data_IF_812555788414
#
_entry.id   IF_812555788414
#
_cell.length_a   1.000
_cell.length_b   1.000
_cell.length_c   1.000
_cell.angle_alpha   90.00
_cell.angle_beta   90.00
_cell.angle_gamma   90.00
#
_symmetry.space_group_name_H-M   'P 1'
#
loop_
_entity.id
_entity.type
_entity.pdbx_description
1 polymer ?
#
# COMPACT_ATOMS: atom_id res chain seq x y z
N UNK A 1 5.75 23.72 8.00
CA UNK A 1 6.12 21.90 8.54
C UNK A 1 4.58 22.38 9.15
N UNK A 2 4.23 20.81 8.53
CA UNK A 2 2.57 20.71 8.87
C UNK A 2 2.37 20.11 10.67
N UNK A 3 1.65 21.02 11.15
CA UNK A 3 1.76 20.86 12.82
C UNK A 3 2.05 19.62 12.99
N UNK A 4 1.12 18.20 12.73
CA UNK A 4 0.57 16.75 12.82
C UNK A 4 2.17 15.80 13.19
N UNK A 5 3.18 15.82 12.71
CA UNK A 5 4.24 14.80 12.17
C UNK A 5 4.73 14.82 13.92
N UNK A 6 4.90 16.03 14.33
CA UNK A 6 5.94 15.98 15.82
C UNK A 6 5.14 15.68 16.71
N UNK A 7 3.71 15.70 16.71
CA UNK A 7 2.85 15.78 17.61
C UNK A 7 2.33 14.39 17.57
N UNK A 8 2.58 13.58 16.55
CA UNK A 8 1.87 12.67 16.55
C UNK A 8 2.97 11.29 17.78
N UNK A 9 4.42 11.78 17.01
CA UNK A 9 5.41 11.06 18.18
C UNK A 9 5.40 11.41 19.08
N UNK A 10 4.80 12.46 19.69
CA UNK A 10 4.45 12.83 21.20
C UNK A 10 2.97 12.42 21.56
N UNK A 11 2.47 12.05 20.99
CA UNK A 11 0.68 11.31 21.09
C UNK A 11 1.01 10.08 21.23
N UNK A 12 2.06 9.38 20.47
CA UNK A 12 2.12 7.97 20.82
C UNK A 12 2.93 7.78 22.18
N UNK A 13 4.11 8.47 22.09
CA UNK A 13 4.59 8.30 23.66
C UNK A 13 4.00 8.91 24.63
N UNK A 14 3.11 9.60 24.99
CA UNK A 14 2.12 9.81 26.08
C UNK A 14 0.80 8.34 26.10
N UNK A 15 0.57 8.22 24.80
CA UNK A 15 0.17 7.13 24.61
C UNK A 15 0.88 5.37 25.24
N UNK A 16 1.75 5.73 25.67
CA UNK A 16 2.89 4.52 26.33
C UNK A 16 3.30 3.75 25.19
N UNK A 17 3.11 3.97 23.90
CA UNK A 17 3.13 3.02 22.23
C UNK A 17 5.04 3.36 22.29
N UNK A 18 5.42 5.06 22.36
CA UNK A 18 6.93 5.32 22.35
C UNK A 18 7.71 4.67 23.89
N UNK A 19 9.02 4.90 23.57
CA UNK A 19 9.64 5.04 25.21
C UNK A 19 10.64 6.23 25.16
N UNK A 20 10.79 6.64 23.72
CA UNK A 20 12.07 7.42 23.81
C UNK A 20 11.54 9.16 24.09
N UNK A 21 12.12 9.93 25.10
CA UNK A 21 12.22 11.15 25.28
C UNK A 21 12.19 12.88 23.96
N UNK A 22 13.05 11.80 22.80
CA UNK A 22 13.15 13.22 22.17
C UNK A 22 12.30 12.84 21.04
N UNK A 23 12.23 14.04 19.87
CA UNK A 23 11.51 13.42 18.78
C UNK A 23 12.25 12.99 17.76
N UNK A 24 13.76 12.84 17.85
CA UNK A 24 14.68 12.27 16.54
C UNK A 24 14.17 10.14 17.26
N UNK A 25 14.99 10.14 18.43
CA UNK A 25 14.79 8.84 18.59
C UNK A 25 13.50 8.50 18.88
N UNK A 26 12.29 9.25 19.16
CA UNK A 26 10.84 8.63 18.85
C UNK A 26 10.78 8.62 17.31
N UNK A 27 11.47 8.66 16.48
CA UNK A 27 11.03 8.58 14.79
C UNK A 27 12.01 7.27 14.64
N UNK A 28 13.31 7.60 15.25
CA UNK A 28 13.84 6.24 14.97
C UNK A 28 12.75 4.83 15.40
N UNK A 29 12.68 5.15 16.96
CA UNK A 29 11.85 3.89 17.33
C UNK A 29 10.68 3.54 17.19
N UNK A 30 10.03 4.55 16.11
CA UNK A 30 8.57 4.60 15.33
C UNK A 30 8.85 3.38 14.43
N UNK A 31 9.71 4.30 13.50
CA UNK A 31 10.37 3.11 12.49
C UNK A 31 11.02 1.77 12.33
N UNK A 32 11.64 1.52 13.75
CA UNK A 32 12.17 0.27 13.95
C UNK A 32 10.92 -0.68 14.37
N UNK A 33 9.51 0.02 15.05
CA UNK A 33 9.13 -1.01 15.01
C UNK A 33 7.88 -1.54 13.98
N UNK A 34 7.73 -0.52 13.34
CA UNK A 34 7.32 -0.54 11.97
C UNK A 34 8.06 -2.05 11.51
N UNK A 35 9.39 -2.08 10.81
CA UNK A 35 10.43 -2.95 10.59
C UNK A 35 10.16 -4.44 11.35
N UNK A 36 10.10 -3.54 12.81
CA UNK A 36 9.68 -5.39 13.69
C UNK A 36 8.54 -6.13 13.38
N UNK A 37 7.25 -5.63 12.96
CA UNK A 37 5.96 -5.46 12.78
C UNK A 37 6.49 -6.69 11.16
N UNK A 38 7.12 -6.52 10.55
CA UNK A 38 7.47 -6.72 9.35
C UNK A 38 7.85 -6.24 8.35
N UNK A 39 7.58 -4.97 8.17
CA UNK A 39 7.68 -3.80 6.69
C UNK A 39 9.32 -4.51 6.39
N UNK A 40 9.39 -4.51 5.44
CA UNK A 40 11.11 -4.30 5.08
C UNK A 40 12.05 -3.26 5.29
N UNK A 41 13.05 -3.39 5.57
CA UNK A 41 13.85 -1.69 5.70
C UNK A 41 14.13 -0.80 4.90
N UNK A 42 14.16 -1.83 3.35
CA UNK A 42 13.99 -0.97 2.27
C UNK A 42 12.98 0.38 1.88
N UNK A 43 11.87 -0.47 2.55
CA UNK A 43 10.65 0.55 2.33
C UNK A 43 10.82 1.80 2.87
N UNK A 44 11.84 1.88 4.14
CA UNK A 44 11.86 2.76 4.73
C UNK A 44 12.32 4.13 4.04
N UNK A 45 13.01 4.33 2.99
CA UNK A 45 13.14 5.13 1.84
C UNK A 45 12.26 5.94 1.40
N UNK A 46 11.00 4.86 1.52
CA UNK A 46 9.77 6.01 0.50
C UNK A 46 8.45 6.14 1.29
N UNK A 47 8.08 6.12 2.52
CA UNK A 47 7.47 5.30 3.56
C UNK A 47 6.85 6.89 3.82
N UNK A 48 8.06 7.65 4.16
CA UNK A 48 7.86 9.49 4.13
C UNK A 48 6.84 10.15 3.21
N UNK A 49 6.93 9.43 2.01
CA UNK A 49 6.42 9.50 0.86
C UNK A 49 4.99 9.53 0.82
N UNK A 50 4.43 8.60 1.20
CA UNK A 50 3.68 7.91 1.28
C UNK A 50 2.90 8.22 2.29
N UNK A 51 3.21 8.84 3.44
CA UNK A 51 2.17 9.84 4.52
C UNK A 51 2.42 11.06 4.23
N UNK A 52 3.11 11.61 3.46
CA UNK A 52 3.30 13.10 2.82
C UNK A 52 2.30 13.36 1.47
N UNK A 53 1.91 12.22 1.32
CA UNK A 53 0.53 12.36 -0.06
C UNK A 53 -0.14 11.39 0.41
N UNK A 54 -0.51 11.17 2.01
CA UNK A 54 -1.63 10.94 2.63
C UNK A 54 -2.16 9.33 2.57
N UNK A 55 -1.64 8.54 2.02
CA UNK A 55 -2.18 7.25 1.07
C UNK A 55 -2.56 7.32 2.06
N UNK A 56 -1.93 6.78 3.24
CA UNK A 56 -2.14 5.34 4.60
C UNK A 56 -3.28 5.83 5.27
N UNK A 57 -3.32 6.92 5.24
CA UNK A 57 -4.63 7.84 6.44
C UNK A 57 -6.30 7.54 5.28
N UNK A 58 -5.55 7.46 4.07
CA UNK A 58 -7.03 7.98 3.01
C UNK A 58 -7.41 6.32 2.86
N UNK A 59 -6.27 5.43 2.65
CA UNK A 59 -6.85 3.99 2.20
C UNK A 59 -7.46 3.38 3.85
N UNK A 60 -6.60 3.73 4.63
CA UNK A 60 -7.53 3.26 5.79
C UNK A 60 -9.02 3.30 6.15
N UNK A 61 -9.16 4.86 6.02
CA UNK A 61 -10.41 5.07 6.61
C UNK A 61 -11.69 4.73 5.22
N UNK A 62 -11.00 4.61 4.41
CA UNK A 62 -11.78 4.40 2.70
C UNK A 62 -12.20 3.05 3.22
N UNK A 63 -11.18 1.69 3.27
CA UNK A 63 -11.56 0.47 3.55
C UNK A 63 -12.21 0.18 4.66
N UNK A 64 -12.07 0.81 6.01
CA UNK A 64 -12.50 0.55 7.19
C UNK A 64 -14.49 0.64 6.83
N UNK A 65 -14.56 1.98 6.23
CA UNK A 65 -15.84 2.05 5.62
C UNK A 65 -16.29 0.96 4.00
N UNK A 66 -15.61 0.44 3.80
CA UNK A 66 -15.98 -0.36 2.92
C UNK A 66 -16.44 -1.74 2.83
N UNK A 67 -15.17 -2.46 4.32
CA UNK A 67 -15.68 -3.49 4.91
C UNK A 67 -16.69 -3.44 5.56
N UNK A 68 -16.53 -2.56 6.45
CA UNK A 68 -17.76 -2.91 7.22
C UNK A 68 -19.19 -2.20 6.79
N UNK A 69 -19.35 -1.95 5.46
CA UNK A 69 -20.55 -1.61 4.76
C UNK A 69 -20.74 -0.04 5.12
N UNK A 70 -20.21 0.91 5.77
CA UNK A 70 -20.70 2.15 6.05
C UNK A 70 -20.66 3.25 5.11
N UNK A 71 -22.07 3.68 5.39
CA UNK A 71 -22.23 5.31 4.76
C UNK A 71 -21.60 6.08 4.80
N UNK A 72 -21.02 6.79 3.81
CA UNK A 72 -20.29 8.63 4.16
C UNK A 72 -20.87 9.32 5.30
N UNK A 73 -21.84 9.08 6.17
CA UNK A 73 -22.42 10.07 6.93
C UNK A 73 -22.58 9.72 8.27
N UNK A 74 -21.97 7.84 8.62
CA UNK A 74 -22.11 7.58 9.73
C UNK A 74 -20.74 7.92 10.35
N UNK A 75 -19.78 8.81 9.58
CA UNK A 75 -18.38 9.28 10.53
C UNK A 75 -17.72 8.45 11.19
N UNK A 76 -17.62 7.14 11.15
CA UNK A 76 -16.65 5.84 11.35
C UNK A 76 -15.53 6.84 11.93
N UNK A 77 -15.15 5.77 12.84
CA UNK A 77 -14.07 6.34 14.19
C UNK A 77 -13.84 7.79 13.78
N UNK A 78 -14.74 8.81 13.65
CA UNK A 78 -14.60 10.46 14.17
C UNK A 78 -14.36 11.36 12.57
N UNK A 79 -14.02 10.38 11.41
CA UNK A 79 -13.39 10.62 10.37
C UNK A 79 -14.96 11.07 9.74
N UNK A 80 -14.72 12.17 8.70
CA UNK A 80 -15.74 12.51 7.67
C UNK A 80 -14.76 12.97 6.34
N UNK A 81 -15.54 12.89 4.99
CA UNK A 81 -15.03 13.50 4.13
C UNK A 81 -15.52 15.18 3.74
N UNK A 82 -14.63 15.93 3.56
CA UNK A 82 -15.35 17.15 2.91
C UNK A 82 -14.53 18.06 2.14
N UNK A 83 -15.00 19.21 1.79
CA UNK A 83 -13.83 20.34 1.39
C UNK A 83 -13.38 20.85 2.48
N UNK A 84 -12.09 21.25 2.23
CA UNK A 84 -11.58 22.01 3.57
C UNK A 84 -10.37 22.63 2.50
N UNK A 85 -9.84 23.60 2.99
CA UNK A 85 -8.68 24.62 2.71
C UNK A 85 -7.85 24.81 3.94
N UNK A 86 -6.76 24.16 4.00
CA UNK A 86 -6.23 24.34 5.34
C UNK A 86 -6.27 23.05 6.89
N UNK A 87 -6.11 24.45 7.97
CA UNK A 87 -6.74 24.51 8.75
C UNK A 87 -7.94 24.48 9.16
N UNK A 88 -8.75 25.69 8.14
CA UNK A 88 -10.53 25.72 8.16
C UNK A 88 -11.32 24.70 8.57
N UNK A 89 -12.34 25.21 9.10
CA UNK A 89 -13.70 24.15 9.19
C UNK A 89 -13.93 23.71 7.87
N UNK A 90 -14.91 22.67 7.61
CA UNK A 90 -15.09 21.95 7.10
C UNK A 90 -16.42 23.12 5.70
N UNK A 91 -16.05 23.50 4.51
CA UNK A 91 -17.05 24.04 3.64
C UNK A 91 -17.93 23.48 2.47
N UNK A 92 -18.75 23.35 2.31
CA UNK A 92 -19.40 23.10 1.27
C UNK A 92 -18.55 23.60 -0.36
N UNK A 93 -18.34 22.09 -1.16
CA UNK A 93 -17.97 22.11 -2.10
C UNK A 93 -18.24 23.21 -3.39
N UNK A 94 -17.29 23.41 -4.19
CA UNK A 94 -17.77 24.24 -5.61
C UNK A 94 -18.43 23.30 -6.15
N UNK A 95 -19.15 23.95 -7.58
CA UNK A 95 -19.75 23.11 -8.74
C UNK A 95 -18.42 23.19 -9.53
N UNK A 96 -17.53 23.73 -9.76
CA UNK A 96 -16.54 23.06 -10.19
C UNK A 96 -15.50 22.09 -9.46
N UNK A 97 -15.07 22.68 -8.62
CA UNK A 97 -14.42 21.24 -7.84
C UNK A 97 -15.19 20.20 -8.23
N UNK A 98 -16.52 20.05 -7.89
CA UNK A 98 -17.43 18.62 -8.19
C UNK A 98 -17.18 18.12 -9.09
N UNK A 99 -17.45 19.04 -10.45
CA UNK A 99 -17.09 18.62 -11.57
C UNK A 99 -15.98 18.04 -11.67
N UNK A 100 -14.67 18.66 -11.49
CA UNK A 100 -13.26 18.22 -11.58
C UNK A 100 -12.90 16.77 -11.13
N UNK A 101 -13.71 16.63 -9.72
CA UNK A 101 -13.84 15.20 -9.12
C UNK A 101 -14.37 14.19 -10.39
N UNK A 102 -15.53 14.71 -10.62
CA UNK A 102 -16.40 13.70 -11.88
C UNK A 102 -15.44 13.13 -12.64
N UNK A 103 -14.52 14.46 -12.80
CA UNK A 103 -14.01 14.10 -14.27
C UNK A 103 -12.39 13.31 -13.86
N UNK A 104 -11.65 13.52 -12.82
CA UNK A 104 -10.11 12.99 -12.68
C UNK A 104 -10.23 12.30 -11.34
N UNK A 105 -10.92 12.32 -10.09
CA UNK A 105 -10.83 11.58 -9.29
C UNK A 105 -10.87 10.00 -9.51
N UNK A 106 -9.50 9.66 -8.61
CA UNK A 106 -9.58 7.86 -8.62
C UNK A 106 -10.93 7.51 -7.66
N UNK A 107 -11.28 7.93 -6.57
CA UNK A 107 -12.42 7.69 -5.79
C UNK A 107 -11.57 8.07 -4.58
N UNK A 108 -10.55 8.53 -3.79
CA UNK A 108 -9.83 8.47 -3.16
C UNK A 108 -9.19 9.52 -2.78
N UNK A 109 -9.86 10.13 -1.34
CA UNK A 109 -9.35 11.50 -0.87
C UNK A 109 -7.62 11.75 -0.88
N UNK A 110 -7.10 12.87 -0.86
CA UNK A 110 -7.44 13.98 -1.27
C UNK A 110 -8.19 14.04 -2.69
N UNK A 111 -8.89 14.87 -2.82
CA UNK A 111 -9.32 15.06 -4.85
C UNK A 111 -10.07 16.11 -4.58
N UNK A 112 -9.21 16.96 -5.59
CA UNK A 112 -10.01 18.32 -5.76
C UNK A 112 -10.58 19.16 -4.20
N UNK A 113 -10.02 19.25 -3.50
CA UNK A 113 -10.17 19.74 -1.81
C UNK A 113 -11.07 19.10 -1.20
N UNK A 114 -11.41 18.00 -1.80
CA UNK A 114 -12.24 16.58 -0.79
C UNK A 114 -11.02 16.14 0.08
N UNK A 115 -11.26 16.57 1.60
CA UNK A 115 -10.22 15.59 2.23
C UNK A 115 -10.77 14.83 3.07
N UNK A 116 -9.99 13.78 3.86
CA UNK A 116 -10.51 13.14 5.53
C UNK A 116 -10.16 14.83 6.21
N UNK A 117 -11.56 14.45 7.35
CA UNK A 117 -11.90 15.41 8.49
C UNK A 117 -11.87 14.94 9.22
N UNK A 118 -11.10 15.24 10.35
CA UNK A 118 -11.19 14.91 12.35
C UNK A 118 -12.54 15.53 12.49
N UNK A 119 -13.42 15.01 12.59
CA UNK A 119 -14.52 15.70 13.18
C UNK A 119 -14.30 16.24 14.26
N UNK A 120 -13.32 15.63 15.15
CA UNK A 120 -13.51 15.98 16.96
C UNK A 120 -12.33 17.52 17.06
N UNK A 121 -11.34 17.42 15.74
CA UNK A 121 -10.60 18.10 15.59
C UNK A 121 -11.15 20.05 15.71
N UNK A 122 -10.78 21.21 15.97
CA UNK A 122 -11.03 22.55 15.91
C UNK A 122 -12.38 22.62 16.72
N UNK A 123 -12.02 22.61 18.25
CA UNK A 123 -13.38 22.26 18.84
C UNK A 123 -14.70 21.73 18.44
N UNK A 124 -14.65 20.27 17.64
CA UNK A 124 -15.94 19.64 17.51
C UNK A 124 -16.44 20.48 16.08
N UNK A 125 -15.90 21.21 15.31
CA UNK A 125 -16.08 21.71 14.03
C UNK A 125 -16.07 21.07 13.05
N UNK A 126 -14.57 20.40 12.97
CA UNK A 126 -14.22 19.05 12.08
C UNK A 126 -12.76 20.27 11.66
N UNK A 127 -11.69 19.24 11.50
CA UNK A 127 -10.82 19.86 10.69
C UNK A 127 -10.20 19.53 9.36
N UNK A 128 -9.57 19.46 8.70
CA UNK A 128 -8.94 18.50 7.88
C UNK A 128 -8.05 17.59 8.51
N UNK A 129 -7.54 16.44 8.80
CA UNK A 129 -6.85 15.94 9.68
C UNK A 129 -5.69 16.05 9.76
N UNK A 130 -4.63 16.13 8.50
CA UNK A 130 -3.58 16.65 8.49
C UNK A 130 -2.89 18.37 9.46
N UNK A 131 -4.04 19.24 9.65
CA UNK A 131 -3.78 19.84 10.29
C UNK A 131 -4.35 19.96 12.03
N UNK A 132 -4.94 18.50 12.23
CA UNK A 132 -4.91 18.39 13.60
C UNK A 132 -3.34 17.98 14.26
N UNK A 133 -3.46 18.43 15.85
CA UNK A 133 -2.47 18.36 16.59
C UNK A 133 -1.55 16.86 16.48
N UNK A 134 -2.16 15.99 16.11
CA UNK A 134 -1.38 14.79 16.11
C UNK A 134 -1.72 13.57 15.38
N UNK A 135 -2.72 14.13 13.84
CA UNK A 135 -3.09 13.37 13.10
C UNK A 135 -4.01 12.90 13.02
N UNK A 136 -4.92 12.97 14.24
CA UNK A 136 -5.80 12.15 14.95
C UNK A 136 -5.53 11.02 15.57
N UNK A 137 -4.86 10.85 16.63
CA UNK A 137 -4.19 9.58 17.08
C UNK A 137 -5.58 8.72 17.19
N UNK A 138 -6.58 9.29 17.82
CA UNK A 138 -7.86 8.65 18.36
C UNK A 138 -8.30 7.88 17.48
N UNK A 139 -8.83 8.53 16.09
CA UNK A 139 -9.24 8.27 14.99
C UNK A 139 -8.19 6.79 14.62
N UNK A 140 -7.17 7.27 14.47
CA UNK A 140 -6.12 5.30 13.76
C UNK A 140 -6.39 4.46 14.89
N UNK A 141 -6.47 4.83 16.45
CA UNK A 141 -6.40 3.89 17.40
C UNK A 141 -7.92 3.02 17.45
N UNK A 142 -8.97 3.90 16.79
CA UNK A 142 -10.46 3.44 16.73
C UNK A 142 -10.68 2.66 15.64
N UNK A 143 -9.52 2.88 13.74
CA UNK A 143 -9.58 2.28 12.65
C UNK A 143 -8.25 0.54 12.82
N UNK A 144 -7.81 0.76 13.96
CA UNK A 144 -6.54 -0.44 14.05
C UNK A 144 -7.93 -1.47 15.53
N UNK A 145 -8.65 -0.63 16.15
CA UNK A 145 -9.97 -1.50 16.95
C UNK A 145 -10.85 -2.63 15.97
N UNK A 146 -11.12 -1.38 15.15
CA UNK A 146 -12.15 -2.21 14.03
C UNK A 146 -11.10 -3.39 13.11
N UNK A 147 -9.91 -3.68 13.15
CA UNK A 147 -9.08 -4.27 12.22
C UNK A 147 -9.18 -5.64 13.21
N UNK A 148 -8.80 -5.37 14.37
CA UNK A 148 -7.87 -6.31 15.54
C UNK A 148 -8.74 -6.57 16.54
N UNK A 149 -9.30 -5.80 17.19
CA UNK A 149 -10.27 -6.50 18.12
C UNK A 149 -9.52 -7.07 19.34
N UNK A 150 -8.34 -6.67 19.45
CA UNK A 150 -7.23 -7.15 20.36
C UNK A 150 -7.07 -5.96 21.80
N UNK A 151 -7.39 -4.57 22.04
CA UNK A 151 -6.75 -3.42 22.63
C UNK A 151 -7.82 -3.17 23.80
N UNK A 152 -8.86 -3.37 23.69
CA UNK A 152 -9.73 -2.65 24.61
C UNK A 152 -11.25 -3.19 25.27
N UNK A 153 -11.84 -3.28 26.27
CA UNK A 153 -13.29 -3.47 26.21
C UNK A 153 -14.25 -2.63 25.39
N UNK A 154 -14.88 -3.22 24.22
CA UNK A 154 -15.44 -2.29 23.49
C UNK A 154 -16.90 -2.16 23.81
N UNK A 155 -17.71 -1.13 23.74
CA UNK A 155 -18.80 -0.39 24.02
C UNK A 155 -19.61 -1.42 23.15
N UNK A 156 -20.82 -1.73 23.12
CA UNK A 156 -21.77 -2.87 22.15
C UNK A 156 -21.27 -2.53 20.69
N UNK A 157 -21.43 -0.70 20.25
CA UNK A 157 -21.87 -0.12 19.42
C UNK A 157 -20.17 -0.58 18.40
N UNK A 158 -19.34 -0.78 19.02
CA UNK A 158 -17.83 -0.68 18.85
C UNK A 158 -17.40 -2.18 18.24
N UNK A 159 -17.82 -3.14 19.61
CA UNK A 159 -18.24 -4.36 18.84
C UNK A 159 -18.87 -5.00 18.00
N UNK A 160 -20.44 -4.33 17.85
CA UNK A 160 -20.81 -4.29 16.27
C UNK A 160 -20.06 -3.97 15.03
N UNK A 161 -19.48 -2.97 15.19
CA UNK A 161 -19.09 -1.73 14.09
C UNK A 161 -18.04 -2.79 13.43
N UNK A 162 -16.40 -3.34 14.78
CA UNK A 162 -15.47 -4.36 14.51
C UNK A 162 -15.71 -5.19 14.11
N UNK A 163 -17.01 -6.24 14.14
CA UNK A 163 -17.32 -7.56 14.03
C UNK A 163 -18.00 -7.34 11.98
N UNK A 164 -18.47 -6.13 12.15
CA UNK A 164 -18.92 -6.02 10.56
C UNK A 164 -17.68 -5.33 9.83
N UNK A 165 -16.77 -5.07 10.08
CA UNK A 165 -15.38 -4.80 9.38
C UNK A 165 -14.47 -5.60 9.24
N UNK A 166 -14.02 -6.93 10.23
CA UNK A 166 -13.77 -8.32 10.17
C UNK A 166 -14.78 -9.03 9.40
N UNK A 167 -16.19 -9.52 9.16
CA UNK A 167 -16.24 -10.08 8.61
C UNK A 167 -16.15 -9.75 6.92
N UNK A 168 -16.39 -8.16 6.51
CA UNK A 168 -16.06 -7.92 5.53
C UNK A 168 -14.85 -8.01 4.75
N UNK A 169 -13.77 -8.30 5.68
CA UNK A 169 -12.37 -9.02 5.30
C UNK A 169 -12.03 -9.92 5.17
N UNK A 170 -13.00 -10.74 6.13
CA UNK A 170 -13.45 -12.35 5.43
C UNK A 170 -13.76 -13.01 4.66
N UNK A 171 -14.70 -12.24 4.04
CA UNK A 171 -15.51 -12.51 2.74
C UNK A 171 -14.80 -12.46 1.61
N UNK A 172 -13.62 -11.57 1.68
CA UNK A 172 -12.48 -11.43 0.46
C UNK A 172 -11.01 -11.43 0.85
N UNK A 173 -11.10 -12.55 1.45
CA UNK A 173 -9.90 -13.45 1.87
C UNK A 173 -9.69 -14.67 0.58
N UNK A 174 -8.42 -13.85 -0.12
CA UNK A 174 -8.24 -15.19 -1.15
C UNK A 174 -7.52 -16.07 -0.83
N UNK A 175 -8.38 -17.20 -1.54
CA UNK A 175 -7.83 -18.59 -1.30
C UNK A 175 -6.54 -19.45 -1.28
N UNK A 176 -5.52 -18.71 -2.07
CA UNK A 176 -4.60 -19.25 -2.81
C UNK A 176 -4.78 -20.09 -4.36
N UNK A 177 -6.23 -20.31 -3.96
CA UNK A 177 -6.63 -21.60 -5.40
C UNK A 177 -6.87 -20.55 -6.68
N UNK A 178 -6.08 -20.67 -7.86
CA UNK A 178 -6.54 -20.64 -8.90
C UNK A 178 -7.36 -20.86 -9.52
N UNK A 179 -7.00 -21.82 -9.83
CA UNK A 179 -7.99 -23.36 -10.51
C UNK A 179 -6.86 -23.51 -11.49
N UNK A 180 -5.38 -23.45 -11.30
CA UNK A 180 -4.82 -23.86 -11.86
C UNK A 180 -4.74 -22.10 -13.29
N UNK A 181 -5.28 -21.65 -13.09
CA UNK A 181 -5.38 -20.34 -13.71
C UNK A 181 -3.75 -19.48 -14.16
N UNK A 182 -3.41 -19.19 -15.29
CA UNK A 182 -2.15 -18.46 -15.45
C UNK A 182 -2.10 -17.34 -15.01
N UNK A 183 -1.29 -16.79 -13.99
CA UNK A 183 -1.66 -15.92 -13.39
C UNK A 183 0.06 -15.07 -13.05
N UNK A 184 0.28 -13.68 -12.97
CA UNK A 184 1.37 -13.06 -12.88
C UNK A 184 1.48 -11.79 -11.65
N UNK A 185 2.47 -11.92 -10.77
CA UNK A 185 2.14 -10.98 -9.81
C UNK A 185 3.75 -10.40 -10.16
N UNK A 186 2.80 -8.86 -10.32
CA UNK A 186 4.43 -8.09 -10.52
C UNK A 186 4.33 -6.96 -8.90
N UNK A 187 5.48 -7.14 -8.69
CA UNK A 187 5.14 -6.61 -6.95
C UNK A 187 6.95 -5.84 -6.57
N UNK A 188 6.42 -4.06 -6.76
CA UNK A 188 7.66 -3.99 -6.00
C UNK A 188 8.50 -4.01 -4.69
N UNK A 189 9.28 -4.16 -4.08
CA UNK A 189 9.94 -5.06 -2.98
C UNK A 189 10.03 -3.44 -2.25
N UNK A 190 9.79 -2.19 -2.48
CA UNK A 190 10.21 -1.39 -1.64
C UNK A 190 8.34 -0.40 -1.49
N UNK A 191 7.09 -1.35 -1.78
CA UNK A 191 5.74 -1.12 -1.90
C UNK A 191 5.84 -0.24 -0.10
N UNK A 192 5.59 0.36 -0.28
CA UNK A 192 5.47 1.02 1.52
C UNK A 192 4.12 1.31 1.62
N UNK A 193 2.89 1.02 1.00
CA UNK A 193 1.53 0.82 1.20
C UNK A 193 1.12 -0.77 1.37
N UNK A 194 1.82 -1.31 0.62
CA UNK A 194 1.00 -2.79 0.05
C UNK A 194 2.49 -3.87 0.80
N UNK A 195 3.02 -3.84 1.51
CA UNK A 195 4.43 -4.04 2.23
C UNK A 195 4.49 -5.70 1.45
N UNK A 196 5.07 -6.28 0.76
CA UNK A 196 5.38 -7.65 -0.09
C UNK A 196 5.45 -8.88 1.01
N UNK A 197 6.00 -8.53 2.61
CA UNK A 197 6.08 -9.37 2.85
C UNK A 197 4.18 -9.56 3.90
N UNK A 198 3.41 -9.37 4.01
CA UNK A 198 1.77 -9.15 4.26
C UNK A 198 0.72 -9.58 2.70
N UNK A 199 1.47 -9.17 1.57
CA UNK A 199 0.59 -9.39 0.54
C UNK A 199 1.02 -10.57 -0.67
N UNK A 200 1.86 -9.87 -1.47
CA UNK A 200 2.30 -11.11 -2.52
C UNK A 200 3.17 -12.40 -2.07
N UNK A 201 4.07 -12.12 -0.80
CA UNK A 201 4.99 -13.18 -0.34
C UNK A 201 4.25 -13.91 0.33
N UNK A 202 2.97 -13.36 1.00
CA UNK A 202 2.29 -14.26 2.09
C UNK A 202 1.00 -14.78 0.60
N UNK A 203 0.65 -14.61 -0.10
CA UNK A 203 -0.28 -15.13 -0.95
C UNK A 203 0.36 -16.45 -1.92
N UNK A 204 1.78 -15.88 -2.45
CA UNK A 204 2.83 -16.75 -3.26
C UNK A 204 2.91 -18.10 -2.55
N UNK A 205 2.95 -17.61 -1.27
CA UNK A 205 3.42 -19.28 -0.05
C UNK A 205 2.23 -19.87 0.08
N UNK A 206 0.94 -19.10 0.05
CA UNK A 206 -0.43 -19.76 -0.02
C UNK A 206 -0.64 -20.81 -1.13
N UNK A 207 -0.81 -19.82 -2.40
CA UNK A 207 -0.77 -20.44 -3.46
C UNK A 207 0.03 -21.89 -3.76
N UNK A 208 1.41 -21.56 -3.32
CA UNK A 208 2.23 -22.84 -3.25
C UNK A 208 2.00 -24.26 -2.37
N UNK A 209 1.35 -23.59 -1.13
CA UNK A 209 0.81 -24.88 -0.45
C UNK A 209 -0.47 -25.42 -0.69
N UNK A 210 -1.54 -24.67 -1.80
CA UNK A 210 -2.80 -25.07 -2.31
C UNK A 210 -2.84 -25.95 -3.31
N UNK A 211 -2.01 -25.69 -4.19
CA UNK A 211 -1.93 -25.93 -5.78
C UNK A 211 -0.54 -26.79 -6.16
N UNK A 212 0.28 -26.32 -5.38
CA UNK A 212 1.84 -27.09 -5.61
C UNK A 212 2.21 -26.65 -7.15
N UNK A 213 2.41 -28.31 -7.14
CA UNK A 213 3.62 -28.36 -8.60
C UNK A 213 2.00 -27.88 -9.59
N UNK A 214 1.04 -27.99 -9.68
CA UNK A 214 -0.07 -27.62 -10.66
C UNK A 214 0.20 -25.92 -10.74
N UNK A 215 0.20 -25.52 -9.72
CA UNK A 215 0.14 -23.63 -9.62
C UNK A 215 1.23 -23.40 -10.85
N UNK A 216 0.13 -22.60 -11.83
CA UNK A 216 0.98 -21.76 -13.15
C UNK A 216 0.98 -20.45 -12.12
N UNK A 217 1.29 -19.99 -10.99
CA UNK A 217 1.34 -18.48 -10.43
C UNK A 217 2.57 -18.42 -10.44
N UNK A 218 3.25 -17.48 -11.48
CA UNK A 218 4.38 -16.44 -11.05
C UNK A 218 4.50 -15.28 -9.93
N UNK A 219 5.68 -15.52 -9.50
CA UNK A 219 5.32 -14.09 -8.92
C UNK A 219 6.97 -13.26 -9.22
N UNK A 220 6.44 -12.27 -9.49
CA UNK A 220 7.99 -11.31 -10.09
C UNK A 220 7.43 -10.01 -9.10
N UNK A 221 9.50 -10.32 -7.66
CA UNK A 221 9.53 -9.31 -7.11
C UNK A 221 10.77 -8.31 -7.43
N UNK A 222 10.54 -6.86 -7.82
CA UNK A 222 11.18 -6.06 -8.33
C UNK A 222 12.15 -5.22 -7.05
N UNK A 223 13.25 -4.69 -7.16
CA UNK A 223 13.80 -4.31 -6.38
C UNK A 223 13.73 -2.76 -6.50
N UNK A 224 13.98 -1.81 -5.64
CA UNK A 224 14.07 -0.45 -6.18
C UNK A 224 12.63 0.30 -6.28
N UNK A 225 11.19 -0.81 -6.31
CA UNK A 225 10.34 -0.22 -6.81
C UNK A 225 9.16 -0.22 -5.78
N UNK A 226 8.45 0.44 -5.97
CA UNK A 226 6.99 0.93 -5.25
C UNK A 226 5.58 0.85 -6.05
N UNK A 227 4.56 0.97 -5.17
CA UNK A 227 3.68 1.08 -5.89
C UNK A 227 3.02 2.65 -6.72
N UNK A 228 3.10 3.44 -6.57
CA UNK A 228 3.45 5.07 -6.88
C UNK A 228 3.58 5.05 -7.68
N UNK A 229 4.46 4.77 -8.68
CA UNK A 229 5.32 5.90 -10.20
C UNK A 229 5.45 6.79 -10.41
N UNK A 230 4.40 7.62 -10.30
CA UNK A 230 3.88 8.86 -10.17
C UNK A 230 5.12 9.64 -8.94
N UNK A 231 5.02 9.51 -7.80
CA UNK A 231 5.58 9.75 -6.53
C UNK A 231 6.63 9.96 -7.01
N UNK A 232 7.84 9.25 -7.85
CA UNK A 232 9.38 9.24 -8.05
C UNK A 232 9.20 10.57 -8.62
N UNK A 233 8.40 11.02 -10.19
CA UNK A 233 8.66 12.49 -10.07
C UNK A 233 8.35 13.60 -9.30
N UNK A 234 7.05 14.05 -8.58
CA UNK A 234 6.18 14.14 -7.95
C UNK A 234 7.45 14.80 -6.88
N UNK A 235 8.08 13.87 -6.09
CA UNK A 235 9.09 13.52 -4.99
C UNK A 235 10.53 14.09 -5.50
N UNK A 236 10.99 13.79 -7.10
CA UNK A 236 12.25 14.04 -7.40
C UNK A 236 13.27 12.67 -6.65
N UNK A 237 12.04 11.23 -6.65
CA UNK A 237 12.72 10.49 -6.00
C UNK A 237 13.78 9.56 -7.05
N UNK A 238 15.26 9.49 -6.96
CA UNK A 238 15.64 8.89 -7.69
C UNK A 238 16.72 7.86 -7.18
N UNK A 239 16.42 6.58 -5.98
CA UNK A 239 16.23 5.76 -5.43
C UNK A 239 15.47 4.34 -6.06
N UNK A 240 14.22 4.89 -6.48
CA UNK A 240 13.70 4.04 -6.95
C UNK A 240 13.03 3.91 -8.69
N UNK A 241 12.68 2.89 -9.59
CA UNK A 241 12.68 2.81 -10.48
C UNK A 241 10.64 2.42 -10.87
N UNK A 242 10.13 2.58 -12.21
CA UNK A 242 8.89 2.60 -12.31
C UNK A 242 8.64 1.25 -12.84
N UNK A 243 7.87 0.66 -11.81
CA UNK A 243 6.93 -0.62 -11.87
C UNK A 243 6.10 -0.76 -13.41
N UNK A 244 5.51 0.21 -13.26
CA UNK A 244 5.28 0.11 -15.12
C UNK A 244 5.98 -0.60 -15.92
N UNK A 245 7.13 -0.64 -16.17
CA UNK A 245 7.37 -1.27 -17.21
C UNK A 245 7.96 -2.68 -17.13
N UNK A 246 7.72 -2.88 -15.62
CA UNK A 246 7.30 -4.71 -15.34
C UNK A 246 5.84 -5.01 -15.72
N UNK A 247 5.22 -4.29 -15.22
CA UNK A 247 3.41 -4.48 -15.57
C UNK A 247 3.48 -4.81 -17.01
N UNK A 248 3.97 -3.56 -18.33
CA UNK A 248 3.91 -3.67 -18.98
C UNK A 248 4.21 -5.09 -19.93
N UNK A 249 5.88 -5.34 -19.26
CA UNK A 249 6.13 -6.46 -20.08
C UNK A 249 5.69 -8.27 -19.64
N UNK A 250 4.86 -7.86 -17.92
CA UNK A 250 4.20 -9.18 -17.86
C UNK A 250 2.86 -9.23 -18.46
N UNK A 251 2.33 -8.17 -19.07
CA UNK A 251 1.40 -7.85 -19.73
C UNK A 251 1.35 -9.11 -21.18
N UNK A 252 2.39 -8.37 -21.71
CA UNK A 252 3.09 -8.62 -22.87
C UNK A 252 3.27 -10.54 -22.64
N UNK A 253 3.78 -11.20 -22.01
CA UNK A 253 4.08 -12.55 -21.71
C UNK A 253 2.90 -13.25 -21.21
N UNK A 254 1.78 -12.55 -20.54
CA UNK A 254 1.00 -13.55 -20.73
C UNK A 254 0.08 -13.39 -21.84
N UNK A 255 -0.03 -12.24 -22.82
CA UNK A 255 -0.35 -12.72 -23.92
C UNK A 255 0.43 -12.91 -25.10
N UNK A 256 1.51 -13.12 -24.84
CA UNK A 256 2.10 -14.26 -25.78
C UNK A 256 1.68 -15.75 -24.96
N UNK A 257 1.42 -15.90 -24.01
CA UNK A 257 1.32 -17.41 -23.38
C UNK A 257 -0.11 -17.66 -23.75
N UNK A 258 -0.98 -17.21 -23.49
CA UNK A 258 -2.55 -17.36 -24.19
C UNK A 258 -2.57 -17.30 -25.35
N UNK A 259 -1.92 -16.34 -26.02
CA UNK A 259 -1.70 -16.32 -27.58
C UNK A 259 -1.29 -17.57 -28.55
N UNK A 260 -0.37 -18.29 -27.05
CA UNK A 260 0.05 -19.78 -27.82
C UNK A 260 -1.64 -20.56 -27.61
N UNK A 261 -2.62 -20.23 -26.76
CA UNK A 261 -3.78 -20.89 -26.19
C UNK A 261 -4.51 -20.67 -27.80
N UNK A 262 -4.49 -19.76 -28.20
CA UNK A 262 -5.86 -19.06 -29.22
C UNK A 262 -4.71 -18.89 -30.93
N UNK A 263 -3.50 -18.83 -31.01
CA UNK A 263 -3.00 -18.86 -32.34
C UNK A 263 -2.36 -20.27 -33.51
N UNK A 264 -2.84 -21.01 -32.70
CA UNK A 264 -2.32 -22.93 -33.19
C UNK A 264 -1.35 -23.15 -32.11
N UNK A 265 -1.23 -24.16 -31.65
CA UNK A 265 -1.53 -25.97 -32.48
C UNK A 265 -0.55 -25.75 -33.55
N UNK A 266 0.21 -24.77 -33.96
CA UNK A 266 1.62 -24.36 -34.87
C UNK A 266 2.75 -23.52 -34.35
N UNK A 267 3.24 -23.60 -33.51
CA UNK A 267 5.03 -23.66 -33.51
C UNK A 267 5.70 -22.37 -32.38
N UNK A 268 6.16 -23.11 -31.46
CA UNK A 268 7.62 -22.56 -30.45
C UNK A 268 6.44 -21.93 -28.94
N UNK A 269 6.30 -22.60 -28.47
CA UNK A 269 5.59 -22.18 -26.55
C UNK A 269 6.40 -21.40 -25.74
N UNK A 270 6.00 -20.30 -25.62
CA UNK A 270 6.66 -19.71 -24.54
C UNK A 270 6.04 -19.83 -23.15
N UNK A 271 7.01 -20.72 -22.45
CA UNK A 271 6.72 -20.73 -21.11
C UNK A 271 6.74 -19.80 -20.31
N UNK A 272 5.69 -19.98 -19.38
CA UNK A 272 6.02 -18.52 -18.05
C UNK A 272 7.04 -18.56 -17.77
N UNK A 273 7.84 -17.39 -17.67
CA UNK A 273 8.83 -17.42 -16.86
C UNK A 273 9.47 -18.21 -15.29
N UNK A 274 9.94 -18.23 -14.45
CA UNK A 274 10.13 -19.10 -13.05
C UNK A 274 9.79 -17.53 -11.81
N UNK A 275 9.46 -17.79 -10.75
CA UNK A 275 8.79 -16.49 -9.82
C UNK A 275 10.32 -16.45 -9.57
N UNK A 276 10.75 -15.03 -9.74
CA UNK A 276 12.31 -14.75 -9.60
C UNK A 276 12.01 -12.77 -8.60
N UNK A 277 13.25 -12.61 -8.56
CA UNK A 277 13.27 -11.44 -7.48
C UNK A 277 13.86 -10.69 -8.78
N UNK A 278 14.27 -9.22 -9.42
CA UNK A 278 14.56 -8.53 -10.92
C UNK A 278 15.43 -7.37 -10.07
N UNK A 279 16.67 -7.70 -9.63
CA UNK A 279 17.45 -6.94 -8.85
C UNK A 279 17.66 -5.62 -10.51
N UNK A 280 17.31 -4.67 -9.92
CA UNK A 280 17.36 -3.56 -10.61
C UNK A 280 18.16 -2.05 -10.44
N UNK A 281 18.59 -1.15 -10.72
CA UNK A 281 19.56 -0.46 -10.17
C UNK A 281 19.31 1.09 -10.71
N UNK A 282 18.79 1.69 -9.34
CA UNK A 282 18.35 3.08 -9.08
C UNK A 282 18.93 3.96 -10.35
N UNK A 283 18.68 5.42 -10.33
CA UNK A 283 19.56 6.44 -11.26
C UNK A 283 20.74 6.85 -10.27
N UNK A 284 20.26 7.07 -8.66
CA UNK A 284 21.09 7.62 -7.93
C UNK A 284 22.66 6.75 -7.74
N UNK A 285 22.21 5.59 -8.55
CA UNK A 285 23.61 4.28 -8.29
C UNK A 285 24.25 4.27 -9.48
N UNK A 286 23.96 4.80 -11.12
CA UNK A 286 24.29 4.74 -12.41
C UNK A 286 24.71 5.95 -12.75
N UNK A 287 24.41 6.90 -12.04
CA UNK A 287 24.29 8.33 -12.28
C UNK A 287 23.52 8.73 -14.02
N UNK A 288 23.73 10.36 -14.16
CA UNK A 288 23.12 10.56 -15.65
C UNK A 288 21.76 11.34 -15.33
N UNK A 289 20.99 11.56 -16.46
CA UNK A 289 19.82 12.46 -16.04
C UNK A 289 18.11 11.26 -16.56
N UNK A 290 18.18 10.31 -16.82
CA UNK A 290 17.44 9.25 -16.81
C UNK A 290 18.14 8.14 -16.87
N UNK A 291 16.82 7.05 -16.63
CA UNK A 291 16.74 5.64 -16.61
C UNK A 291 17.25 5.06 -18.41
N UNK A 292 17.73 4.01 -18.15
CA UNK A 292 18.13 3.20 -19.13
C UNK A 292 17.73 1.51 -19.19
N UNK A 293 17.18 1.19 -20.53
CA UNK A 293 16.71 -0.46 -20.07
C UNK A 293 18.38 -1.12 -19.30
N UNK A 294 19.25 -0.53 -20.21
CA UNK A 294 20.69 -1.35 -20.21
C UNK A 294 20.73 -1.55 -18.84
N UNK A 295 21.44 -0.42 -18.15
CA UNK A 295 21.98 -0.16 -16.90
C UNK A 295 20.86 -0.27 -15.73
N UNK A 296 19.69 0.03 -15.99
CA UNK A 296 18.62 0.12 -14.49
C UNK A 296 17.55 -0.97 -14.70
N UNK A 297 17.34 -1.06 -15.63
CA UNK A 297 16.19 -2.24 -15.96
C UNK A 297 15.82 -3.05 -16.58
N UNK A 298 16.54 -4.28 -15.80
CA UNK A 298 16.62 -5.31 -16.36
C UNK A 298 15.54 -6.18 -16.71
N UNK A 299 15.24 -6.80 -17.73
CA UNK A 299 14.15 -7.80 -18.45
C UNK A 299 13.76 -8.85 -17.59
N UNK A 300 12.18 -9.46 -17.83
CA UNK A 300 12.02 -10.09 -16.96
C UNK A 300 12.71 -11.78 -16.72
N UNK A 301 12.94 -11.59 -17.95
CA UNK A 301 13.91 -12.95 -18.74
C UNK A 301 15.29 -13.05 -18.22
N UNK A 302 15.73 -11.96 -17.94
CA UNK A 302 17.59 -11.44 -17.84
C UNK A 302 17.71 -12.38 -17.18
N UNK A 303 19.37 -12.84 -16.97
CA UNK A 303 20.10 -14.07 -16.31
C UNK A 303 20.19 -13.15 -15.39
N UNK A 304 20.17 -11.96 -15.12
CA UNK A 304 20.41 -11.36 -13.50
C UNK A 304 19.35 -11.88 -12.61
N UNK A 305 18.06 -12.38 -13.10
CA UNK A 305 16.73 -12.68 -12.35
C UNK A 305 17.48 -13.69 -11.50
N UNK A 306 16.91 -13.35 -9.82
CA UNK A 306 17.11 -14.00 -9.14
C UNK A 306 15.80 -15.38 -8.84
N UNK A 307 15.98 -16.87 -8.55
CA UNK A 307 14.82 -17.99 -8.69
C UNK A 307 13.99 -17.28 -7.04
N UNK A 308 12.77 -17.31 -6.98
CA UNK A 308 12.31 -17.59 -5.95
C UNK A 308 11.82 -18.95 -5.70
N UNK A 309 12.18 -19.57 -4.20
CA UNK A 309 12.34 -20.92 -4.07
C UNK A 309 11.48 -21.07 -3.07
N UNK A 310 10.30 -21.98 -3.34
CA UNK A 310 9.22 -22.45 -2.34
C UNK A 310 9.16 -23.92 -1.90
N UNK A 311 10.39 -24.26 -0.15
CA UNK A 311 10.17 -25.29 0.25
C UNK A 311 10.03 -25.64 1.40
N UNK A 312 9.48 -27.05 1.66
CA UNK A 312 9.00 -27.26 3.41
C UNK A 312 8.73 -26.39 3.91
N UNK A 313 7.44 -26.12 3.26
CA UNK A 313 7.14 -24.61 3.91
C UNK A 313 7.20 -23.32 4.02
N UNK A 314 8.79 -23.14 3.54
CA UNK A 314 9.43 -22.40 3.14
C UNK A 314 9.55 -21.20 2.30
N UNK A 315 9.38 -19.85 2.23
CA UNK A 315 9.96 -18.92 1.06
C UNK A 315 10.55 -18.45 1.34
N UNK A 316 11.54 -19.09 0.21
CA UNK A 316 13.22 -18.34 0.16
C UNK A 316 13.07 -17.38 -0.92
N UNK A 317 13.11 -16.08 -0.76
CA UNK A 317 13.62 -14.55 -1.45
C UNK A 317 14.65 -14.38 -1.71
N UNK A 318 15.51 -14.56 -2.53
CA UNK A 318 17.00 -14.24 -2.76
C UNK A 318 16.94 -12.29 -2.36
N UNK A 319 17.61 -11.82 -1.50
CA UNK A 319 18.30 -10.26 -1.52
C UNK A 319 18.63 -10.06 -2.99
#
# INVERSE_FOLDING_TARGET
MLAGIPGRCTALRQAGLLNSDTLEEQIAESQKRLNDYGTLESTNTIAHVYNAAFVNSAIAVLYANAYGRFSVVDNLCGYSYACSIGNNSPIAKSTSDLANDFRSSNGIPPSNQTNIIDNRGNSGTGINYLYSEDSNLQGAFCLRQLATDTEMTLSDEQATNSQRVQAGIEEILATGNLQGKPTIIVHGRDDALLHVNFTSRSYYGLNQKIEGDKSQLVYIEVTNAHHLDALNQVFDIDTQIPLHYYFMQALDIMYDFLGQCYADRLKNGTSLPKSQVIPTVPLADTGGDCLTKEKNLPDINSRLARAIVFSDDVLNIPE
#
